data_IF_866072779645
#
_entry.id   IF_866072779645
#
_cell.length_a   1.000
_cell.length_b   1.000
_cell.length_c   1.000
_cell.angle_alpha   90.00
_cell.angle_beta   90.00
_cell.angle_gamma   90.00
#
_symmetry.space_group_name_H-M   'P 1'
#
loop_
_entity.id
_entity.type
_entity.pdbx_description
1 polymer ?
#
# COMPACT_ATOMS: atom_id res chain seq x y z
N UNK A 1 30.93 2.84 2.08
CA UNK A 1 31.51 0.78 2.34
C UNK A 1 30.69 0.16 3.16
N UNK A 2 30.53 -0.48 2.09
CA UNK A 2 29.73 -1.69 2.23
C UNK A 2 28.25 -1.11 2.02
N UNK A 3 27.38 0.16 1.44
CA UNK A 3 26.45 0.42 0.79
C UNK A 3 25.43 -0.27 1.59
N UNK A 4 25.28 -0.63 3.07
CA UNK A 4 24.44 -1.47 3.69
C UNK A 4 23.34 -0.40 4.22
N UNK A 5 23.03 0.61 4.13
CA UNK A 5 22.34 1.60 4.38
C UNK A 5 21.18 1.55 3.11
N UNK A 6 22.02 1.70 2.26
CA UNK A 6 21.08 1.59 0.98
C UNK A 6 20.05 0.30 0.43
N UNK A 7 20.94 -0.72 1.14
CA UNK A 7 19.91 -2.19 1.05
C UNK A 7 19.29 -2.47 2.23
N UNK A 8 19.44 -1.43 3.13
CA UNK A 8 18.29 -1.40 3.85
C UNK A 8 16.74 -0.55 3.40
N UNK A 9 16.89 0.56 3.05
CA UNK A 9 16.32 1.52 2.00
C UNK A 9 15.73 0.96 1.21
N UNK A 10 16.33 0.06 0.02
CA UNK A 10 16.17 -0.79 -1.13
C UNK A 10 15.01 -2.02 -0.17
N UNK A 11 15.41 -2.37 1.24
CA UNK A 11 14.66 -3.12 1.64
C UNK A 11 12.79 -3.23 2.15
N UNK A 12 13.25 -1.59 2.75
CA UNK A 12 12.09 -1.15 3.18
C UNK A 12 10.44 -0.63 1.71
N UNK A 13 11.44 -0.62 0.81
CA UNK A 13 10.37 -0.21 -0.37
C UNK A 13 9.41 -1.53 -0.83
N UNK A 14 8.43 -0.94 -1.28
CA UNK A 14 7.62 -2.26 -1.91
C UNK A 14 7.95 -2.70 -2.83
N UNK A 15 9.14 -1.90 -3.97
CA UNK A 15 9.35 -2.57 -5.33
C UNK A 15 10.92 -3.11 -4.71
N UNK A 16 11.17 -4.00 -5.37
CA UNK A 16 12.87 -4.24 -5.58
C UNK A 16 12.98 -4.65 -6.83
N UNK A 17 14.01 -3.43 -7.82
CA UNK A 17 14.90 -4.08 -9.02
C UNK A 17 15.22 -5.05 -8.65
N UNK A 18 15.16 -5.76 -10.12
CA UNK A 18 16.23 -6.96 -11.10
C UNK A 18 17.47 -6.06 -11.59
N UNK A 19 18.80 -6.56 -11.67
CA UNK A 19 19.53 -6.68 -12.66
C UNK A 19 19.84 -6.50 -14.14
N UNK A 20 18.33 -7.29 -14.55
CA UNK A 20 17.83 -7.50 -15.79
C UNK A 20 17.37 -6.53 -16.37
N UNK A 21 17.05 -5.51 -15.22
CA UNK A 21 15.44 -4.18 -15.71
C UNK A 21 13.85 -5.03 -15.26
N UNK A 22 14.13 -5.84 -14.73
CA UNK A 22 12.80 -5.99 -14.02
C UNK A 22 13.01 -6.01 -12.65
N UNK A 23 11.35 -6.01 -11.88
CA UNK A 23 11.51 -6.15 -10.58
C UNK A 23 10.04 -6.60 -9.71
N UNK A 24 10.39 -6.83 -8.57
CA UNK A 24 9.70 -7.64 -7.85
C UNK A 24 8.75 -6.61 -6.96
N UNK A 25 7.61 -6.82 -6.61
CA UNK A 25 6.65 -6.21 -6.10
C UNK A 25 6.35 -7.06 -4.37
N UNK A 26 6.04 -6.43 -3.18
CA UNK A 26 6.32 -7.43 -2.56
C UNK A 26 4.92 -6.65 -1.21
N UNK A 27 3.58 -7.46 -1.32
CA UNK A 27 2.72 -6.87 -0.87
C UNK A 27 2.18 -7.59 0.46
N UNK A 28 2.58 -6.85 1.80
CA UNK A 28 2.44 -7.32 2.93
C UNK A 28 0.45 -7.34 3.72
N UNK A 29 0.15 -7.75 3.94
CA UNK A 29 -1.31 -8.19 4.17
C UNK A 29 -0.62 -8.57 5.94
N UNK A 30 -2.27 -8.41 6.51
CA UNK A 30 -2.45 -9.09 7.80
C UNK A 30 -1.87 -10.70 7.86
N UNK A 31 -2.71 -11.31 6.83
CA UNK A 31 -2.47 -12.97 7.00
C UNK A 31 -1.51 -13.29 6.05
N UNK A 32 -1.15 -12.92 5.04
CA UNK A 32 -0.13 -13.13 4.18
C UNK A 32 0.68 -12.10 3.18
N UNK A 33 1.96 -12.57 2.53
CA UNK A 33 2.56 -11.55 2.14
C UNK A 33 2.94 -12.40 0.40
N UNK A 34 2.01 -11.60 -0.79
CA UNK A 34 2.20 -11.88 -1.82
C UNK A 34 3.13 -10.71 -2.93
N UNK A 35 3.94 -11.63 -3.25
CA UNK A 35 5.64 -11.41 -4.03
C UNK A 35 4.99 -11.50 -5.71
N UNK A 36 5.19 -10.45 -6.32
CA UNK A 36 4.60 -10.26 -7.48
C UNK A 36 6.15 -9.91 -8.47
N UNK A 37 6.27 -10.42 -9.95
CA UNK A 37 7.46 -10.88 -10.71
C UNK A 37 7.06 -10.16 -11.98
N UNK A 38 7.44 -8.83 -12.57
CA UNK A 38 7.89 -8.39 -13.32
C UNK A 38 8.81 -7.88 -14.15
N UNK A 39 9.01 -8.44 -15.47
CA UNK A 39 10.14 -8.11 -16.96
C UNK A 39 10.85 -6.74 -16.92
N UNK A 40 9.58 -5.80 -16.66
CA UNK A 40 9.78 -4.44 -16.69
C UNK A 40 9.72 -4.16 -18.16
N UNK A 41 10.79 -3.20 -18.78
CA UNK A 41 10.96 -2.57 -20.16
C UNK A 41 11.70 -3.39 -21.40
N UNK A 42 12.47 -4.55 -20.58
CA UNK A 42 13.63 -5.14 -21.31
C UNK A 42 13.16 -6.67 -21.89
N UNK A 43 12.18 -6.61 -22.71
CA UNK A 43 12.18 -7.53 -23.43
C UNK A 43 12.13 -7.63 -24.68
N UNK A 44 13.57 -8.99 -25.02
CA UNK A 44 13.95 -9.24 -26.06
C UNK A 44 13.04 -9.22 -27.02
N UNK A 45 13.20 -8.60 -27.88
CA UNK A 45 11.95 -9.36 -29.06
C UNK A 45 12.36 -10.45 -29.91
N UNK A 46 13.20 -11.50 -29.69
CA UNK A 46 13.09 -12.84 -30.18
C UNK A 46 13.67 -14.50 -29.15
N UNK A 47 13.34 -13.63 -27.72
CA UNK A 47 13.53 -15.26 -27.05
C UNK A 47 12.50 -14.72 -25.89
N UNK A 48 11.42 -14.40 -26.26
CA UNK A 48 10.35 -14.08 -24.71
C UNK A 48 10.50 -15.13 -24.06
N UNK A 49 10.47 -16.20 -24.02
CA UNK A 49 10.33 -17.56 -23.23
C UNK A 49 11.77 -17.89 -22.27
N UNK A 50 12.32 -17.57 -23.03
CA UNK A 50 13.70 -17.67 -22.46
C UNK A 50 14.51 -16.11 -21.62
N UNK A 51 13.72 -15.14 -21.80
CA UNK A 51 14.12 -13.81 -21.11
C UNK A 51 12.94 -14.32 -19.92
N UNK A 52 11.64 -14.78 -19.60
CA UNK A 52 11.01 -15.03 -19.00
C UNK A 52 11.60 -15.73 -17.49
N UNK A 53 12.19 -17.19 -18.41
CA UNK A 53 12.42 -17.77 -17.50
C UNK A 53 14.03 -17.56 -16.74
N UNK A 54 14.75 -16.91 -17.38
CA UNK A 54 15.76 -16.07 -17.04
C UNK A 54 15.43 -15.18 -15.41
N UNK A 55 14.31 -14.28 -16.15
CA UNK A 55 14.13 -13.05 -15.07
C UNK A 55 13.51 -13.90 -13.76
N UNK A 56 12.78 -14.92 -14.05
CA UNK A 56 12.33 -16.23 -12.64
C UNK A 56 13.33 -16.51 -11.96
N UNK A 57 14.26 -16.94 -12.50
CA UNK A 57 15.87 -17.30 -11.47
C UNK A 57 16.41 -16.35 -11.23
N UNK A 58 16.14 -15.54 -11.88
CA UNK A 58 16.94 -13.81 -10.80
C UNK A 58 15.96 -13.43 -9.99
N UNK A 59 14.68 -13.65 -9.80
CA UNK A 59 13.76 -13.36 -9.08
C UNK A 59 14.09 -14.01 -8.33
N UNK A 60 13.76 -15.24 -8.44
CA UNK A 60 13.92 -16.59 -7.27
C UNK A 60 15.13 -16.33 -6.13
N UNK A 61 15.50 -15.82 -6.65
CA UNK A 61 17.33 -15.54 -5.73
C UNK A 61 17.45 -14.41 -4.82
N UNK A 62 16.32 -12.90 -5.41
CA UNK A 62 16.18 -11.77 -5.01
C UNK A 62 15.23 -11.86 -3.81
N UNK A 63 14.13 -13.12 -4.16
CA UNK A 63 12.96 -12.86 -3.20
C UNK A 63 13.77 -13.98 -1.76
N UNK A 64 14.76 -15.10 -1.97
CA UNK A 64 15.20 -15.41 -0.70
C UNK A 64 15.90 -14.46 0.00
N UNK A 65 16.34 -13.41 -0.96
CA UNK A 65 17.56 -12.32 -0.04
C UNK A 65 16.42 -11.58 0.69
N UNK A 66 15.49 -11.00 -0.21
CA UNK A 66 14.67 -10.60 0.10
C UNK A 66 13.48 -11.07 2.01
N UNK A 67 13.51 -12.18 1.87
CA UNK A 67 13.17 -13.04 2.82
C UNK A 67 13.54 -12.57 3.82
N UNK A 68 14.69 -13.02 3.98
CA UNK A 68 15.64 -13.19 5.47
C UNK A 68 15.95 -11.24 5.54
N UNK A 69 16.07 -10.76 4.63
CA UNK A 69 16.32 -9.35 4.74
C UNK A 69 15.60 -8.09 5.48
N UNK A 70 14.26 -8.42 5.02
CA UNK A 70 12.92 -8.32 5.52
C UNK A 70 12.50 -8.87 6.39
N UNK A 71 12.58 -10.08 7.40
CA UNK A 71 12.63 -11.28 7.89
C UNK A 71 10.95 -11.20 8.17
N UNK A 72 10.46 -11.56 6.60
CA UNK A 72 9.23 -11.81 6.00
C UNK A 72 8.90 -13.21 6.88
N UNK A 73 7.49 -13.37 7.15
CA UNK A 73 7.28 -15.10 7.58
C UNK A 73 5.65 -15.35 8.37
N UNK A 74 4.92 -16.48 8.06
CA UNK A 74 4.29 -16.65 8.01
C UNK A 74 3.40 -17.40 6.46
N UNK A 75 2.29 -17.08 5.58
CA UNK A 75 2.02 -17.80 4.53
C UNK A 75 2.67 -16.34 3.02
N UNK A 76 3.01 -17.31 2.33
CA UNK A 76 4.03 -16.15 1.64
C UNK A 76 3.40 -16.91 -0.22
N UNK A 77 3.38 -16.12 -0.60
CA UNK A 77 2.65 -16.77 -1.94
C UNK A 77 3.24 -15.69 -2.86
N UNK A 78 3.94 -16.32 -4.14
CA UNK A 78 4.90 -16.06 -5.40
C UNK A 78 4.10 -16.06 -6.82
N UNK A 79 3.61 -15.30 -7.43
CA UNK A 79 3.21 -15.06 -8.62
C UNK A 79 4.92 -15.12 -9.53
N UNK A 80 4.75 -15.84 -10.06
CA UNK A 80 6.08 -16.17 -11.33
C UNK A 80 5.18 -15.97 -12.59
N UNK A 81 6.22 -15.17 -13.79
CA UNK A 81 5.75 -15.20 -14.66
C UNK A 81 5.56 -16.51 -15.25
N UNK A 82 4.39 -16.59 -16.14
CA UNK A 82 3.73 -18.04 -16.85
C UNK A 82 4.77 -18.12 -17.53
N UNK A 83 5.10 -19.87 -17.37
CA UNK A 83 6.01 -20.55 -18.47
C UNK A 83 5.41 -21.64 -18.51
N UNK A 84 5.20 -21.78 -20.07
CA UNK A 84 5.11 -22.41 -20.74
C UNK A 84 5.41 -24.29 -20.66
N UNK A 85 6.79 -23.83 -20.85
CA UNK A 85 8.09 -25.26 -20.56
C UNK A 85 7.66 -25.66 -18.94
N UNK A 86 7.64 -26.57 -18.84
CA UNK A 86 7.55 -27.73 -17.43
C UNK A 86 8.38 -27.77 -16.96
N UNK A 87 9.89 -27.83 -17.35
CA UNK A 87 11.30 -27.91 -17.06
C UNK A 87 11.44 -26.63 -16.37
N UNK A 88 10.63 -25.68 -17.25
CA UNK A 88 11.50 -24.27 -16.88
C UNK A 88 10.94 -24.13 -15.63
N UNK A 89 9.44 -24.25 -15.21
CA UNK A 89 9.10 -24.39 -13.55
C UNK A 89 9.78 -25.08 -12.75
N UNK A 90 9.86 -26.45 -12.90
CA UNK A 90 11.04 -27.61 -11.97
C UNK A 90 12.08 -26.59 -11.53
N UNK A 91 13.20 -26.29 -13.09
CA UNK A 91 13.88 -25.59 -12.62
C UNK A 91 13.95 -24.61 -11.74
N UNK A 92 13.13 -23.25 -11.94
CA UNK A 92 12.44 -22.64 -10.87
C UNK A 92 12.19 -22.71 -9.75
N UNK A 93 11.66 -23.55 -9.22
CA UNK A 93 11.18 -24.67 -7.91
C UNK A 93 12.38 -25.31 -7.49
N UNK A 94 13.11 -25.89 -8.03
CA UNK A 94 14.39 -26.34 -7.40
C UNK A 94 15.30 -25.13 -7.08
N UNK A 95 15.75 -24.00 -7.84
CA UNK A 95 16.49 -22.85 -7.34
C UNK A 95 15.67 -22.02 -5.97
N UNK A 96 14.46 -22.05 -5.98
CA UNK A 96 13.48 -21.48 -4.63
C UNK A 96 14.23 -22.51 -3.42
N UNK A 97 13.93 -23.95 -3.57
CA UNK A 97 14.65 -24.36 -2.67
C UNK A 97 15.94 -24.18 -1.85
N UNK A 98 16.90 -24.35 -3.11
CA UNK A 98 18.37 -24.36 -2.58
C UNK A 98 18.50 -22.90 -2.55
N UNK A 99 17.84 -21.66 -2.60
CA UNK A 99 17.96 -20.03 -1.91
C UNK A 99 17.24 -20.68 -0.96
N UNK A 100 16.55 -21.02 -0.12
CA UNK A 100 15.79 -21.25 0.80
C UNK A 100 16.45 -21.72 2.13
N UNK A 101 17.53 -22.76 1.57
CA UNK A 101 18.09 -23.62 2.25
C UNK A 101 19.36 -23.11 3.11
N UNK A 102 20.04 -22.01 2.63
CA UNK A 102 20.67 -21.03 2.83
C UNK A 102 19.69 -20.03 4.11
N UNK A 103 18.73 -20.08 4.57
CA UNK A 103 17.12 -19.25 5.48
C UNK A 103 17.69 -20.05 6.65
N UNK A 104 17.85 -19.14 8.14
CA UNK A 104 17.80 -19.96 9.36
C UNK A 104 16.74 -20.06 9.66
N UNK A 105 15.44 -19.75 9.35
CA UNK A 105 14.15 -19.62 9.75
C UNK A 105 13.09 -20.94 9.00
N UNK A 106 12.81 -21.91 9.42
CA UNK A 106 11.89 -22.97 8.89
C UNK A 106 10.89 -22.62 7.60
N UNK A 107 11.65 -22.98 6.91
CA UNK A 107 10.89 -22.94 5.20
C UNK A 107 9.97 -23.85 5.01
N UNK A 108 8.67 -23.92 4.35
CA UNK A 108 8.12 -24.94 3.70
C UNK A 108 7.38 -24.72 2.23
N UNK A 109 8.03 -25.42 1.38
CA UNK A 109 7.16 -25.30 -0.20
C UNK A 109 6.07 -25.89 -0.07
N UNK A 110 4.60 -25.77 -0.10
CA UNK A 110 3.69 -26.19 -0.48
C UNK A 110 3.90 -26.81 -2.09
N UNK A 111 3.85 -26.02 -2.71
CA UNK A 111 4.01 -26.69 -4.28
C UNK A 111 3.34 -25.48 -4.94
N UNK A 112 3.94 -25.56 -6.16
CA UNK A 112 2.60 -24.48 -7.50
C UNK A 112 1.22 -24.93 -7.55
N UNK A 113 0.27 -23.79 -7.49
CA UNK A 113 -0.97 -23.94 -7.34
C UNK A 113 -1.14 -24.21 -8.75
N UNK A 114 -2.72 -24.39 -9.02
CA UNK A 114 -3.43 -24.74 -10.57
C UNK A 114 -3.81 -23.08 -11.45
N UNK A 115 -3.59 -22.59 -10.05
CA UNK A 115 -3.40 -20.79 -10.54
C UNK A 115 -1.79 -20.49 -11.30
N UNK A 116 -0.96 -21.29 -10.95
CA UNK A 116 0.42 -20.56 -11.25
C UNK A 116 1.49 -19.90 -10.40
N UNK A 117 0.44 -19.78 -8.92
CA UNK A 117 0.85 -19.40 -8.09
C UNK A 117 2.05 -20.02 -6.71
N UNK A 118 3.17 -20.13 -6.67
CA UNK A 118 3.73 -20.74 -5.58
C UNK A 118 3.51 -20.24 -4.10
N UNK A 119 2.78 -21.42 -3.42
CA UNK A 119 2.73 -21.48 -1.88
C UNK A 119 3.96 -21.94 -1.30
N UNK A 120 4.23 -21.10 0.10
CA UNK A 120 5.29 -21.95 0.90
C UNK A 120 4.44 -20.84 2.32
N UNK A 121 5.39 -21.49 3.47
CA UNK A 121 5.44 -21.17 4.43
C UNK A 121 7.16 -20.72 5.14
N UNK A 122 6.95 -20.07 5.90
CA UNK A 122 8.46 -19.23 6.71
C UNK A 122 7.64 -19.22 8.39
N UNK A 123 8.36 -19.58 8.90
CA UNK A 123 8.36 -19.74 10.42
C UNK A 123 8.85 -18.55 10.92
N UNK A 124 7.83 -17.20 11.45
CA UNK A 124 8.06 -16.51 11.80
C UNK A 124 8.91 -16.60 13.49
N UNK A 125 9.96 -16.03 13.53
CA UNK A 125 11.02 -15.75 14.35
C UNK A 125 11.29 -14.90 15.30
N UNK A 126 10.79 -13.63 14.70
CA UNK A 126 11.41 -11.55 15.14
C UNK A 126 10.41 -10.63 14.97
N UNK A 127 9.72 -9.92 15.27
CA UNK A 127 9.05 -9.01 14.35
C UNK A 127 9.73 -8.51 13.42
N UNK A 128 9.50 -8.14 11.86
CA UNK A 128 9.92 -7.35 10.74
C UNK A 128 10.66 -6.37 10.40
N UNK A 129 11.20 -6.62 9.74
CA UNK A 129 12.30 -4.91 9.65
C UNK A 129 11.63 -4.00 9.66
N UNK A 130 10.82 -4.16 8.87
CA UNK A 130 9.64 -2.10 8.91
C UNK A 130 9.13 -1.87 10.57
N UNK A 131 8.61 -3.54 11.17
CA UNK A 131 8.10 -2.94 12.81
C UNK A 131 9.43 -2.44 13.44
N UNK A 132 10.64 -2.92 13.36
CA UNK A 132 11.78 -2.67 13.96
C UNK A 132 12.01 -0.87 13.84
N UNK A 133 12.11 -0.49 12.19
CA UNK A 133 12.77 0.69 12.22
C UNK A 133 11.64 1.32 11.42
N UNK A 134 10.21 0.99 11.51
CA UNK A 134 9.19 2.15 11.41
C UNK A 134 7.79 2.52 12.25
N UNK A 135 7.42 3.29 11.96
CA UNK A 135 6.30 3.50 13.14
C UNK A 135 4.73 3.45 11.84
N UNK A 136 3.70 3.48 12.35
CA UNK A 136 2.58 3.72 11.42
C UNK A 136 2.97 5.23 11.28
N UNK A 137 1.92 5.01 9.75
CA UNK A 137 1.44 6.47 9.22
C UNK A 137 0.71 7.15 10.27
N UNK A 138 1.11 7.88 10.66
CA UNK A 138 -0.07 8.75 11.75
C UNK A 138 -1.31 9.39 10.91
N UNK A 139 -1.45 9.93 9.45
CA UNK A 139 -2.45 10.52 8.57
C UNK A 139 -3.26 8.60 8.00
N UNK A 140 -2.76 7.56 7.74
CA UNK A 140 -3.80 7.28 7.70
C UNK A 140 -3.47 5.36 8.27
N UNK A 141 -2.99 5.54 9.14
CA UNK A 141 -2.85 4.09 9.72
C UNK A 141 -2.22 2.84 8.77
N UNK A 142 -2.02 2.95 8.50
CA UNK A 142 -1.17 1.91 7.35
C UNK A 142 -2.21 1.85 6.42
N UNK A 143 -2.93 2.36 6.45
CA UNK A 143 -4.16 2.40 4.87
C UNK A 143 -3.28 2.68 3.56
N UNK A 144 -2.05 3.20 3.65
CA UNK A 144 -1.44 3.52 2.12
C UNK A 144 -2.41 4.37 1.23
N UNK A 145 -3.77 4.99 1.68
CA UNK A 145 -4.44 6.12 0.88
C UNK A 145 -5.04 6.68 2.04
N UNK A 146 -5.68 8.00 1.52
CA UNK A 146 -6.23 8.90 1.88
C UNK A 146 -7.49 9.51 1.36
N UNK A 147 -8.43 9.54 1.91
CA UNK A 147 -9.90 9.76 1.28
C UNK A 147 -9.53 11.30 0.72
N UNK A 148 -9.78 11.38 -0.72
CA UNK A 148 -9.86 12.78 -1.98
C UNK A 148 -10.24 13.56 -0.88
N UNK A 149 -9.79 15.19 -0.89
CA UNK A 149 -10.65 16.33 -0.36
C UNK A 149 -12.10 16.61 -0.83
N UNK A 150 -12.39 16.03 -2.06
CA UNK A 150 -13.81 15.88 -2.46
C UNK A 150 -14.93 15.38 -1.24
N UNK A 151 -14.23 13.75 -1.15
CA UNK A 151 -14.92 12.87 -0.16
C UNK A 151 -14.94 13.88 1.49
N UNK A 152 -13.98 14.12 1.49
CA UNK A 152 -14.19 14.67 2.73
C UNK A 152 -15.03 15.54 3.09
N UNK A 153 -15.41 17.08 2.03
CA UNK A 153 -16.07 17.88 2.05
C UNK A 153 -17.62 17.41 2.02
N UNK A 154 -17.75 16.17 1.45
CA UNK A 154 -19.06 15.81 1.02
C UNK A 154 -19.50 15.15 3.04
N UNK A 155 -18.52 14.44 3.47
CA UNK A 155 -18.13 14.86 5.43
C UNK A 155 -18.78 15.56 5.95
N UNK A 156 -18.43 16.49 5.29
CA UNK A 156 -18.37 17.91 6.44
C UNK A 156 -19.86 18.35 5.91
N UNK A 157 -20.54 18.43 5.02
CA UNK A 157 -21.67 18.85 4.24
C UNK A 157 -22.52 18.15 5.52
N UNK A 158 -22.47 16.33 5.18
CA UNK A 158 -23.39 15.74 6.25
C UNK A 158 -23.15 16.14 7.47
N UNK A 159 -22.08 16.21 8.37
CA UNK A 159 -21.99 16.31 9.13
C UNK A 159 -22.60 17.78 9.98
N UNK A 160 -21.97 18.68 8.93
CA UNK A 160 -23.12 19.91 9.41
C UNK A 160 -25.11 19.40 9.58
N UNK A 161 -25.25 19.07 8.41
CA UNK A 161 -26.55 18.49 8.09
C UNK A 161 -27.53 17.54 9.41
N UNK A 162 -26.05 16.60 9.92
CA UNK A 162 -26.61 15.54 11.31
C UNK A 162 -26.70 17.03 12.29
N UNK A 163 -25.86 18.09 12.85
CA UNK A 163 -25.72 18.59 13.39
C UNK A 163 -26.96 19.94 13.54
N UNK A 164 -27.37 20.49 12.55
CA UNK A 164 -28.62 21.20 12.57
C UNK A 164 -29.55 20.74 12.66
N UNK A 165 -29.93 19.31 12.51
CA UNK A 165 -31.08 18.76 12.78
C UNK A 165 -31.02 17.92 14.38
N UNK A 166 -30.11 17.40 15.11
CA UNK A 166 -29.51 17.56 16.37
C UNK A 166 -30.13 18.55 17.12
N UNK A 167 -30.09 19.80 16.52
CA UNK A 167 -29.75 21.10 17.90
C UNK A 167 -30.77 22.15 16.67
N UNK A 168 -31.93 22.02 17.52
CA UNK A 168 -32.97 22.94 16.86
C UNK A 168 -32.91 24.73 17.33
N UNK A 169 -31.85 24.79 17.86
CA UNK A 169 -31.83 26.29 18.07
C UNK A 169 -30.97 27.07 16.69
N UNK A 170 -31.86 27.57 16.52
CA UNK A 170 -31.65 28.98 14.89
C UNK A 170 -31.22 30.10 15.30
N UNK A 171 -30.66 30.36 15.78
CA UNK A 171 -29.43 31.54 16.13
C UNK A 171 -28.16 31.60 15.72
N UNK A 172 -27.73 29.72 16.34
CA UNK A 172 -26.78 29.37 15.89
C UNK A 172 -25.82 29.22 14.63
N UNK A 173 -24.88 29.63 14.15
CA UNK A 173 -23.68 29.35 13.34
C UNK A 173 -23.38 28.65 13.37
N UNK A 174 -22.98 27.78 11.91
CA UNK A 174 -21.59 26.71 12.40
C UNK A 174 -20.17 27.13 12.09
N UNK A 175 -19.17 26.92 12.43
CA UNK A 175 -17.64 26.92 11.94
C UNK A 175 -17.35 25.65 11.89
N UNK A 176 -16.41 25.53 10.44
CA UNK A 176 -15.93 24.27 9.62
C UNK A 176 -14.22 24.72 9.86
N UNK A 177 -14.52 24.25 11.20
CA UNK A 177 -11.90 23.87 10.69
C UNK A 177 -11.69 22.52 10.22
N UNK A 178 -10.97 22.83 9.24
CA UNK A 178 -10.40 22.07 8.05
C UNK A 178 -9.26 21.98 7.26
N UNK A 179 -8.69 21.20 6.68
CA UNK A 179 -7.48 21.51 6.20
C UNK A 179 -7.71 22.25 5.17
N UNK A 180 -6.16 22.77 4.39
CA UNK A 180 -6.05 23.37 3.11
C UNK A 180 -7.03 23.22 1.89
N UNK A 181 -6.78 22.03 1.67
CA UNK A 181 -7.25 21.27 0.21
C UNK A 181 -8.58 21.01 0.42
N UNK A 182 -9.41 20.97 1.91
CA UNK A 182 -10.82 20.57 1.88
C UNK A 182 -11.39 21.99 2.16
N UNK A 183 -11.01 23.15 2.68
CA UNK A 183 -10.99 24.42 3.00
C UNK A 183 -11.71 25.11 1.62
N UNK A 184 -10.36 25.14 0.80
CA UNK A 184 -10.05 25.78 -0.53
C UNK A 184 -11.42 25.25 -1.06
N UNK A 185 -11.57 23.60 -1.04
CA UNK A 185 -12.08 23.48 -2.17
C UNK A 185 -13.75 23.37 -1.64
N UNK A 186 -14.17 23.94 -0.98
CA UNK A 186 -15.09 24.19 -0.31
C UNK A 186 -15.84 25.78 -0.37
N UNK A 187 -14.61 26.21 -0.51
CA UNK A 187 -15.10 27.87 -0.31
C UNK A 187 -14.94 28.30 -2.29
N UNK A 188 -14.70 26.72 -2.99
CA UNK A 188 -14.58 27.34 -4.74
C UNK A 188 -14.92 26.29 -5.19
N UNK A 189 -14.75 24.89 -5.64
CA UNK A 189 -15.43 23.91 -6.75
C UNK A 189 -17.08 23.53 -5.77
N UNK A 190 -16.98 23.47 -4.49
CA UNK A 190 -18.20 22.82 -4.06
C UNK A 190 -18.79 23.97 -3.11
N UNK A 191 -18.93 25.39 -3.40
CA UNK A 191 -19.61 26.59 -2.71
C UNK A 191 -20.69 26.71 -3.46
N UNK A 192 -21.29 25.99 -4.40
CA UNK A 192 -22.88 26.25 -5.20
C UNK A 192 -23.58 24.73 -4.08
N UNK A 193 -23.32 23.70 -3.42
CA UNK A 193 -23.74 22.69 -2.48
C UNK A 193 -23.50 23.52 -1.21
N UNK A 194 -22.15 23.69 -0.90
CA UNK A 194 -22.64 24.77 0.76
C UNK A 194 -23.68 26.02 0.92
N UNK A 195 -24.18 26.59 -0.19
CA UNK A 195 -24.60 27.37 -0.27
C UNK A 195 -26.02 26.85 -0.15
N UNK A 196 -26.19 25.69 -0.85
CA UNK A 196 -27.52 24.99 -0.42
C UNK A 196 -27.49 24.29 0.11
N UNK A 197 -26.69 24.13 0.79
CA UNK A 197 -26.92 23.21 2.54
C UNK A 197 -27.36 24.66 3.02
N UNK A 198 -26.81 25.93 3.30
CA UNK A 198 -27.26 27.15 4.19
C UNK A 198 -28.34 27.42 3.97
N UNK A 199 -28.59 27.61 2.99
CA UNK A 199 -30.23 27.82 2.58
C UNK A 199 -30.59 27.01 3.27
N UNK A 200 -30.61 25.34 3.41
CA UNK A 200 -31.50 24.19 3.67
C UNK A 200 -31.92 24.19 5.24
N UNK A 201 -30.84 24.34 5.71
CA UNK A 201 -30.53 24.48 7.38
C UNK A 201 -31.21 25.72 7.85
N UNK A 202 -31.32 27.12 6.75
CA UNK A 202 -31.47 28.44 7.40
C UNK A 202 -30.35 29.39 8.39
N UNK A 203 -29.49 28.76 8.22
CA UNK A 203 -28.01 29.25 8.99
C UNK A 203 -26.50 29.07 8.63
N UNK A 204 -26.20 29.91 8.88
CA UNK A 204 -24.43 30.57 8.10
C UNK A 204 -23.56 29.43 8.67
N UNK A 205 -22.50 29.01 7.58
CA UNK A 205 -21.64 28.40 7.90
C UNK A 205 -20.14 28.89 7.10
N UNK A 206 -19.48 28.89 8.39
CA UNK A 206 -18.16 29.65 8.08
C UNK A 206 -17.02 28.59 7.82
N UNK A 207 -15.97 28.55 6.97
CA UNK A 207 -15.19 27.84 6.89
C UNK A 207 -13.65 28.70 6.91
N UNK A 208 -12.99 28.11 8.05
CA UNK A 208 -11.56 28.18 8.82
C UNK A 208 -10.36 27.19 8.55
N UNK A 209 -9.51 27.85 7.80
CA UNK A 209 -8.44 27.03 7.66
C UNK A 209 -7.79 26.93 8.83
N UNK A 210 -7.59 25.25 9.09
CA UNK A 210 -6.88 25.00 10.14
C UNK A 210 -5.62 24.20 9.60
N UNK A 211 -4.18 24.86 9.47
CA UNK A 211 -2.96 24.53 8.91
C UNK A 211 -2.43 23.20 9.16
N UNK A 212 -2.73 22.87 10.62
CA UNK A 212 -2.25 21.51 11.39
C UNK A 212 -3.29 20.68 11.22
N UNK A 213 -4.01 20.70 10.25
CA UNK A 213 -5.30 19.33 10.29
C UNK A 213 -4.54 18.88 8.95
N UNK A 214 -4.65 17.01 9.19
CA UNK A 214 -4.51 16.05 8.03
C UNK A 214 -5.46 16.31 7.00
N UNK A 215 -5.78 15.45 6.04
CA UNK A 215 -6.91 15.88 4.73
C UNK A 215 -8.32 15.51 5.11
N UNK A 216 -8.47 14.56 6.07
CA UNK A 216 -9.37 13.46 6.80
C UNK A 216 -9.74 14.38 7.86
N UNK A 217 -8.95 15.55 8.30
CA UNK A 217 -9.56 15.81 9.82
C UNK A 217 -10.15 17.19 9.44
N UNK A 218 -11.14 17.29 10.31
CA UNK A 218 -11.89 18.41 10.25
C UNK A 218 -12.68 18.38 11.48
N UNK A 219 -13.56 19.48 11.64
CA UNK A 219 -14.14 20.02 13.00
C UNK A 219 -15.50 20.97 12.44
N UNK A 220 -16.73 20.46 13.22
CA UNK A 220 -18.13 21.31 13.20
C UNK A 220 -18.25 21.41 14.15
N UNK A 221 -18.31 22.77 14.56
CA UNK A 221 -18.81 23.51 15.77
C UNK A 221 -19.75 24.93 15.27
N UNK A 222 -20.37 24.87 16.72
CA UNK A 222 -21.37 25.82 16.51
C UNK A 222 -20.77 27.27 17.50
N UNK A 223 -21.06 28.39 16.52
CA UNK A 223 -20.64 29.73 16.96
C UNK A 223 -21.95 30.84 17.36
#
# INVERSE_FOLDING_TARGET
LYNVEDEVQKALGRKVSLKSGGYLIFDQTEAMTTIDINTGAFVGHRNLEETIFKTNLEATTAIGRQLRLRNIGGIIIIDFIDMLDAEHQRQVMRMLEKVLERDHAKTNIVGMSDLGLVEMTRKRTRESLQQIVCEPCPECDGRGSVKTAETVCYEVLREILRQARAYSASSQSFLVLASQAVAERLLDEDSSSLADLETFINRRVTIQLEPMYAQEEFDVVFR
#
